data_IF_593788502314
#
_entry.id   IF_593788502314
#
_cell.length_a   1.000
_cell.length_b   1.000
_cell.length_c   1.000
_cell.angle_alpha   90.00
_cell.angle_beta   90.00
_cell.angle_gamma   90.00
#
_symmetry.space_group_name_H-M   'P 1'
#
loop_
_entity.id
_entity.type
_entity.pdbx_description
1 polymer ?
#
# COMPACT_ATOMS: atom_id res chain seq x y z
N UNK A 1 -17.25 -14.14 7.03
CA UNK A 1 -16.11 -14.94 6.48
C UNK A 1 -15.59 -14.16 5.07
N UNK A 2 -16.66 -14.50 3.98
CA UNK A 2 -15.97 -13.46 2.96
C UNK A 2 -15.26 -12.55 3.01
N UNK A 3 -16.05 -11.19 3.50
CA UNK A 3 -15.55 -9.80 4.00
C UNK A 3 -14.08 -10.02 4.79
N UNK A 4 -13.94 -11.06 5.47
CA UNK A 4 -12.72 -10.99 6.26
C UNK A 4 -11.27 -12.05 5.50
N UNK A 5 -12.26 -12.98 4.35
CA UNK A 5 -11.06 -13.24 3.56
C UNK A 5 -10.76 -12.33 2.33
N UNK A 6 -11.68 -11.87 1.97
CA UNK A 6 -11.15 -9.90 1.04
C UNK A 6 -10.11 -9.51 1.78
N UNK A 7 -10.69 -9.06 2.89
CA UNK A 7 -9.65 -8.02 3.96
C UNK A 7 -8.24 -8.48 4.16
N UNK A 8 -8.10 -10.09 4.06
CA UNK A 8 -6.88 -10.46 4.40
C UNK A 8 -6.70 -10.50 2.75
N UNK A 9 -6.84 -10.95 2.29
CA UNK A 9 -6.15 -11.22 0.56
C UNK A 9 -6.25 -9.83 -0.02
N UNK A 10 -6.31 -8.69 0.39
CA UNK A 10 -6.71 -7.25 0.28
C UNK A 10 -5.21 -6.87 0.87
N UNK A 11 -4.85 -7.69 2.42
CA UNK A 11 -3.54 -7.21 2.92
C UNK A 11 -2.42 -8.20 2.50
N UNK A 12 -2.41 -9.26 1.68
CA UNK A 12 -1.80 -10.32 1.10
C UNK A 12 -0.97 -9.64 -0.29
N UNK A 13 -2.18 -9.22 -0.83
CA UNK A 13 -2.08 -8.65 -2.12
C UNK A 13 -0.84 -7.40 -2.13
N UNK A 14 -1.00 -6.50 -1.22
CA UNK A 14 -0.58 -5.26 -0.89
C UNK A 14 1.49 -5.36 -0.02
N UNK A 15 1.62 -6.40 0.47
CA UNK A 15 1.99 -6.71 1.27
C UNK A 15 3.33 -7.90 1.08
N UNK A 16 2.55 -8.79 0.22
CA UNK A 16 3.49 -10.12 0.35
C UNK A 16 4.11 -10.01 -1.04
N UNK A 17 5.22 -10.47 -0.92
CA UNK A 17 6.31 -10.58 -2.18
C UNK A 17 6.53 -12.11 -2.26
N UNK A 18 6.75 -12.80 -1.83
CA UNK A 18 6.43 -14.34 -2.01
C UNK A 18 5.55 -15.00 -2.47
N UNK A 19 4.46 -15.29 -2.44
CA UNK A 19 3.32 -15.58 -3.31
C UNK A 19 2.80 -14.40 -3.92
N UNK A 20 3.27 -13.48 -3.87
CA UNK A 20 2.95 -12.36 -5.20
C UNK A 20 3.99 -12.10 -5.72
N UNK A 21 4.82 -12.27 -6.18
CA UNK A 21 6.35 -11.79 -6.65
C UNK A 21 6.10 -10.62 -7.65
N UNK A 22 7.26 -9.81 -7.70
CA UNK A 22 7.25 -8.68 -8.38
C UNK A 22 7.57 -8.56 -9.45
N UNK A 23 8.13 -9.90 -9.84
CA UNK A 23 8.48 -10.23 -11.20
C UNK A 23 6.86 -10.28 -12.48
N UNK A 24 5.74 -10.69 -11.50
CA UNK A 24 4.59 -10.47 -12.05
C UNK A 24 3.85 -9.54 -11.54
N UNK A 25 3.43 -8.86 -10.45
CA UNK A 25 2.40 -8.12 -9.67
C UNK A 25 3.27 -6.71 -9.85
N UNK A 26 4.41 -6.73 -9.95
CA UNK A 26 5.18 -5.31 -9.52
C UNK A 26 5.76 -4.84 -8.23
N UNK A 27 6.50 -4.26 -7.70
CA UNK A 27 7.23 -3.63 -6.65
C UNK A 27 5.81 -3.42 -5.72
N UNK A 28 5.63 -3.74 -4.02
CA UNK A 28 4.78 -3.29 -2.93
C UNK A 28 5.15 -1.21 -2.82
N UNK A 29 4.28 -0.72 -2.52
CA UNK A 29 4.70 0.73 -1.85
C UNK A 29 6.01 0.83 -1.19
N UNK A 30 6.00 -0.15 -0.11
CA UNK A 30 7.12 -0.18 0.97
C UNK A 30 8.44 -0.59 0.05
N UNK A 31 8.32 -1.42 -1.31
CA UNK A 31 9.56 -1.74 -1.73
C UNK A 31 9.70 -0.62 -2.90
N UNK A 32 8.76 0.06 -3.94
CA UNK A 32 8.84 1.19 -4.61
C UNK A 32 9.85 2.02 -3.15
N UNK A 33 9.22 2.38 -2.23
CA UNK A 33 9.94 4.06 -1.27
C UNK A 33 11.33 3.56 -0.75
N UNK A 34 11.72 2.24 -0.79
CA UNK A 34 12.88 2.06 -0.58
C UNK A 34 14.12 1.79 -1.55
N UNK A 35 13.43 1.38 -2.79
CA UNK A 35 14.06 1.66 -3.77
C UNK A 35 14.84 3.23 -4.60
N UNK A 36 13.56 4.16 -4.08
CA UNK A 36 14.02 5.39 -4.75
C UNK A 36 14.80 6.05 -3.54
N UNK A 37 14.90 5.32 -2.08
CA UNK A 37 15.95 5.95 -0.81
C UNK A 37 17.28 5.15 -1.37
N UNK A 38 17.02 4.17 -1.93
CA UNK A 38 18.20 3.35 -2.48
C UNK A 38 18.98 3.83 -3.78
N UNK A 39 18.18 3.93 -4.64
CA UNK A 39 18.82 5.03 -5.64
C UNK A 39 19.18 6.12 -5.87
N UNK A 40 18.84 6.75 -5.23
CA UNK A 40 19.12 8.54 -4.52
C UNK A 40 20.67 7.98 -3.73
N UNK A 41 20.51 7.11 -2.87
CA UNK A 41 21.72 6.49 -1.91
C UNK A 41 23.23 6.61 -2.83
N UNK A 42 22.67 5.55 -3.99
CA UNK A 42 24.10 5.35 -4.63
C UNK A 42 24.35 6.02 -5.69
N UNK A 43 23.74 6.89 -6.18
CA UNK A 43 23.57 8.16 -6.89
C UNK A 43 24.76 8.76 -6.32
N UNK A 44 24.21 9.54 -5.00
CA UNK A 44 25.04 10.41 -4.59
C UNK A 44 26.46 9.65 -3.88
N UNK A 45 26.95 8.53 -3.62
CA UNK A 45 27.71 7.70 -3.70
C UNK A 45 28.91 7.56 -4.33
N UNK A 46 28.27 7.41 -5.79
CA UNK A 46 29.04 7.56 -6.98
C UNK A 46 29.49 8.71 -7.44
N UNK A 47 29.08 10.21 -6.73
CA UNK A 47 29.12 11.27 -6.88
C UNK A 47 30.16 11.77 -5.83
N UNK A 48 30.47 10.91 -5.16
CA UNK A 48 31.59 11.09 -3.81
C UNK A 48 31.17 11.52 -2.32
N UNK A 49 29.73 11.61 -2.15
CA UNK A 49 29.38 12.00 -0.99
C UNK A 49 28.99 11.28 0.08
N UNK A 50 30.02 11.60 1.25
CA UNK A 50 29.69 10.68 2.66
C UNK A 50 28.71 10.48 2.89
N UNK A 51 27.15 9.46 2.66
CA UNK A 51 26.53 8.85 2.64
C UNK A 51 25.88 8.63 4.38
N UNK A 52 26.78 8.14 5.22
CA UNK A 52 26.88 7.94 6.16
C UNK A 52 27.02 9.07 7.40
N UNK A 53 27.98 10.36 6.95
CA UNK A 53 27.82 11.44 7.44
C UNK A 53 27.42 12.81 7.21
N UNK A 54 26.57 12.34 6.11
CA UNK A 54 25.82 13.91 5.36
C UNK A 54 24.51 13.89 6.47
N UNK A 55 24.01 15.03 7.21
CA UNK A 55 23.26 15.08 7.60
C UNK A 55 22.33 16.07 6.79
N UNK A 56 21.17 15.26 6.99
CA UNK A 56 19.68 16.03 6.66
C UNK A 56 19.13 17.21 6.87
N UNK A 57 18.42 18.24 6.78
CA UNK A 57 17.80 19.57 7.48
C UNK A 57 17.37 19.48 8.16
N UNK A 58 16.35 18.37 8.36
CA UNK A 58 15.70 18.36 10.16
C UNK A 58 16.99 17.44 11.09
N UNK A 59 18.33 17.71 10.88
CA UNK A 59 19.62 16.84 11.18
C UNK A 59 19.41 15.52 12.00
N UNK A 60 18.57 14.73 11.18
CA UNK A 60 18.33 13.11 11.72
C UNK A 60 19.47 12.55 11.03
N UNK A 61 20.20 11.41 11.92
CA UNK A 61 20.93 10.90 11.75
C UNK A 61 20.93 9.83 10.81
N UNK A 62 21.56 9.54 9.76
CA UNK A 62 21.14 8.90 8.73
C UNK A 62 21.07 7.35 8.49
N UNK A 63 21.82 6.64 9.89
CA UNK A 63 22.04 5.39 9.83
C UNK A 63 22.12 5.31 11.54
N UNK A 64 21.35 5.33 12.11
CA UNK A 64 21.32 5.07 13.79
C UNK A 64 21.20 3.75 14.07
N UNK A 65 22.52 2.99 13.98
CA UNK A 65 23.02 2.04 15.07
C UNK A 65 23.79 0.86 14.84
N UNK A 66 24.30 -0.05 15.57
CA UNK A 66 25.87 -0.63 15.37
C UNK A 66 25.66 -2.11 14.79
N UNK A 67 25.12 -2.10 14.08
CA UNK A 67 25.13 -3.54 12.86
C UNK A 67 23.80 -3.70 11.86
N UNK A 68 22.81 -2.95 11.24
CA UNK A 68 21.81 -3.59 10.53
C UNK A 68 22.15 -3.23 8.89
N UNK A 69 22.81 -1.86 8.97
CA UNK A 69 23.21 -1.72 7.43
C UNK A 69 25.03 -1.46 7.78
N UNK A 70 25.66 -2.44 6.42
CA UNK A 70 26.73 -2.45 6.84
C UNK A 70 27.41 -1.55 5.48
N UNK A 71 27.74 -0.84 6.40
CA UNK A 71 28.69 0.26 5.35
C UNK A 71 29.73 0.70 4.41
N UNK A 72 30.67 -1.04 5.26
CA UNK A 72 31.42 -1.14 4.22
C UNK A 72 31.38 -2.09 3.41
N UNK A 73 29.97 -2.75 2.80
CA UNK A 73 29.13 -3.49 1.84
C UNK A 73 28.86 -2.38 1.20
N UNK A 74 27.94 -1.32 1.60
CA UNK A 74 27.11 -0.10 0.88
C UNK A 74 28.05 0.46 -0.15
N UNK A 75 29.77 0.39 0.58
CA UNK A 75 30.57 1.12 -0.07
C UNK A 75 30.91 0.52 -1.63
N UNK A 76 31.49 -0.84 -1.80
CA UNK A 76 31.79 -1.98 -2.64
C UNK A 76 31.45 -2.91 -2.99
N UNK A 77 30.30 -3.62 -2.27
CA UNK A 77 29.50 -4.91 -3.06
C UNK A 77 28.24 -4.36 -3.89
N UNK A 78 27.38 -3.33 -4.23
CA UNK A 78 26.62 -2.85 -4.99
C UNK A 78 26.81 -3.87 -6.27
N UNK A 79 25.62 -4.62 -6.96
CA UNK A 79 26.31 -4.97 -8.16
C UNK A 79 25.38 -3.87 -8.84
N UNK A 80 25.36 -3.87 -10.61
CA UNK A 80 24.56 -3.40 -11.35
C UNK A 80 22.85 -3.53 -11.23
N UNK A 81 22.72 -5.39 -11.18
CA UNK A 81 21.57 -5.66 -11.54
C UNK A 81 20.85 -5.04 -10.27
N UNK A 82 21.40 -5.12 -9.51
CA UNK A 82 20.50 -4.52 -8.27
C UNK A 82 20.16 -3.10 -8.14
N UNK A 83 21.08 -1.80 -8.92
CA UNK A 83 20.91 -0.49 -9.42
C UNK A 83 19.66 -0.89 -10.10
N UNK A 84 19.27 -1.94 -11.15
CA UNK A 84 18.48 -1.76 -12.30
C UNK A 84 17.27 -2.22 -11.46
N UNK A 85 17.39 -3.28 -10.78
CA UNK A 85 15.90 -3.96 -9.73
C UNK A 85 15.92 -2.79 -9.24
N UNK A 86 16.33 -1.81 -8.16
CA UNK A 86 15.48 -0.83 -7.20
C UNK A 86 15.12 0.51 -8.68
N UNK A 87 16.06 0.69 -9.19
CA UNK A 87 15.85 1.85 -10.50
C UNK A 87 13.87 1.67 -11.18
N UNK A 88 14.05 0.30 -11.38
CA UNK A 88 12.91 -0.05 -12.04
C UNK A 88 11.68 -0.05 -11.05
N UNK A 89 11.97 -0.56 -9.86
CA UNK A 89 10.60 -0.34 -8.69
C UNK A 89 10.35 0.43 -8.07
N UNK A 90 11.28 1.54 -8.13
CA UNK A 90 10.71 3.27 -8.03
C UNK A 90 10.34 3.93 -9.49
N UNK A 91 10.43 3.46 -10.19
CA UNK A 91 9.81 4.32 -11.98
C UNK A 91 8.45 3.26 -11.79
N UNK A 92 8.14 2.08 -11.54
CA UNK A 92 7.07 1.28 -11.01
C UNK A 92 6.13 1.41 -9.78
N UNK A 93 6.57 2.94 -9.28
CA UNK A 93 5.46 2.68 -8.06
C UNK A 93 3.93 2.13 -8.39
N UNK A 94 3.38 1.97 -7.04
CA UNK A 94 2.11 1.49 -7.01
C UNK A 94 1.02 2.82 -7.37
N UNK A 95 1.31 3.93 -7.72
CA UNK A 95 0.61 5.16 -7.80
C UNK A 95 0.05 5.82 -9.56
N UNK A 96 -1.12 5.47 -9.19
CA UNK A 96 -2.19 5.61 -10.26
C UNK A 96 -3.55 6.00 -10.63
N UNK A 97 -4.02 7.14 -11.37
CA UNK A 97 -5.07 7.55 -11.39
C UNK A 97 -6.61 6.54 -11.73
N UNK A 98 -7.38 7.15 -11.98
CA UNK A 98 -8.93 6.23 -12.35
C UNK A 98 -9.02 5.88 -13.85
N UNK A 99 -8.54 7.37 -14.49
CA UNK A 99 -8.07 6.76 -16.04
C UNK A 99 -6.65 5.81 -17.11
N UNK A 100 -5.88 5.66 -15.42
CA UNK A 100 -5.06 4.74 -15.88
C UNK A 100 -3.65 5.45 -16.32
N UNK A 101 -3.53 6.56 -15.40
CA UNK A 101 -2.46 7.38 -15.91
C UNK A 101 -1.35 7.25 -14.47
N UNK A 102 -0.16 6.59 -14.73
CA UNK A 102 1.11 6.23 -13.89
C UNK A 102 1.65 7.62 -13.65
N UNK A 103 1.61 7.66 -11.96
CA UNK A 103 2.31 8.37 -11.41
C UNK A 103 1.80 9.35 -10.18
N UNK A 104 1.78 10.41 -9.84
CA UNK A 104 1.68 10.96 -8.82
C UNK A 104 0.10 11.75 -9.39
N UNK A 105 -0.75 12.08 -8.63
CA UNK A 105 -1.62 13.12 -8.74
C UNK A 105 -1.43 14.49 -9.67
N UNK A 106 -0.47 15.10 -9.98
CA UNK A 106 -0.09 15.94 -10.15
C UNK A 106 0.69 15.56 -11.82
N UNK A 107 0.81 14.70 -12.06
CA UNK A 107 1.55 14.32 -13.12
C UNK A 107 0.94 14.16 -14.79
N UNK A 108 1.08 14.74 -15.58
CA UNK A 108 0.86 14.69 -16.92
C UNK A 108 0.16 13.37 -17.28
N UNK A 109 -0.66 13.53 -18.35
CA UNK A 109 -0.98 12.00 -18.84
C UNK A 109 -0.04 11.70 -19.80
N UNK A 110 1.07 10.96 -19.42
CA UNK A 110 2.33 10.35 -19.99
C UNK A 110 2.52 8.96 -20.51
N UNK A 111 2.46 8.28 -19.01
CA UNK A 111 2.18 7.14 -18.78
C UNK A 111 1.04 6.15 -18.40
N UNK A 112 1.09 5.26 -19.21
CA UNK A 112 -0.34 3.80 -19.13
C UNK A 112 0.29 3.07 -18.52
N UNK A 113 -0.15 3.05 -17.70
CA UNK A 113 0.16 1.44 -16.55
C UNK A 113 -0.20 1.67 -15.32
N UNK A 114 -1.12 0.27 -14.76
CA UNK A 114 -1.38 0.35 -13.46
C UNK A 114 -0.66 -1.30 -12.92
N UNK A 115 -0.58 -1.45 -11.55
CA UNK A 115 -0.23 -2.40 -11.02
C UNK A 115 -1.05 -3.22 -10.25
N UNK A 116 -1.45 -4.31 -10.61
CA UNK A 116 -2.49 -5.39 -10.46
C UNK A 116 -2.06 -5.80 -8.63
N UNK A 117 -2.23 -5.03 -7.79
CA UNK A 117 -2.25 -5.17 -6.49
C UNK A 117 -3.48 -4.46 -5.60
N UNK A 118 -4.21 -4.02 -6.53
CA UNK A 118 -5.54 -3.71 -5.83
C UNK A 118 -6.74 -4.10 -5.85
N UNK A 119 -7.44 -4.42 -4.96
CA UNK A 119 -8.84 -5.42 -4.39
C UNK A 119 -9.76 -4.80 -3.88
N UNK A 120 -10.91 -4.92 -3.88
CA UNK A 120 -12.49 -4.22 -3.63
C UNK A 120 -13.47 -5.40 -2.90
N UNK A 121 -13.39 -5.52 -1.90
CA UNK A 121 -14.55 -6.75 -1.88
C UNK A 121 -15.31 -6.50 -0.20
N UNK A 122 -14.86 -5.14 0.98
CA UNK A 122 -15.30 -5.48 1.92
C UNK A 122 -16.47 -4.32 2.10
N UNK A 123 -16.64 -4.09 1.22
CA UNK A 123 -17.94 -3.02 1.21
C UNK A 123 -19.46 -3.70 0.72
N UNK A 124 -19.22 -4.80 -0.40
CA UNK A 124 -20.14 -5.66 -0.45
C UNK A 124 -20.53 -6.43 0.80
N UNK A 125 -19.60 -7.19 1.20
CA UNK A 125 -20.05 -7.82 1.97
C UNK A 125 -20.83 -7.22 3.43
N UNK A 126 -20.53 -5.90 4.08
CA UNK A 126 -21.44 -5.22 5.04
C UNK A 126 -22.60 -4.92 4.37
N UNK A 127 -22.99 -4.93 3.19
CA UNK A 127 -24.21 -4.30 2.63
C UNK A 127 -25.66 -5.51 2.84
N UNK A 128 -24.82 -6.48 2.10
CA UNK A 128 -25.12 -7.79 2.14
C UNK A 128 -25.93 -8.29 3.43
N UNK A 129 -24.54 -8.25 4.39
CA UNK A 129 -24.60 -8.91 5.44
C UNK A 129 -25.90 -8.44 6.33
N UNK A 130 -25.92 -6.99 6.06
CA UNK A 130 -26.82 -6.34 6.33
C UNK A 130 -28.11 -6.52 6.25
N UNK A 131 -28.33 -6.40 4.73
CA UNK A 131 -29.74 -6.24 4.01
C UNK A 131 -30.18 -7.89 4.45
N UNK A 132 -29.31 -9.32 4.20
CA UNK A 132 -29.63 -10.36 4.81
C UNK A 132 -30.31 -10.66 5.94
N UNK A 133 -29.83 -9.81 7.08
CA UNK A 133 -30.25 -9.94 8.53
C UNK A 133 -31.41 -9.40 8.60
N UNK A 134 -31.62 -8.21 8.11
CA UNK A 134 -33.03 -7.27 7.61
C UNK A 134 -34.19 -7.92 7.26
N UNK A 135 -33.68 -8.68 6.27
CA UNK A 135 -34.48 -9.46 5.12
C UNK A 135 -35.14 -10.88 5.85
N UNK A 136 -34.06 -11.82 7.10
CA UNK A 136 -34.35 -12.94 7.69
C UNK A 136 -35.61 -12.17 8.74
N UNK A 137 -35.35 -11.06 9.37
CA UNK A 137 -36.48 -11.03 10.40
C UNK A 137 -37.74 -9.74 10.05
N UNK A 138 -37.64 -9.63 8.59
CA UNK A 138 -38.79 -9.10 7.81
C UNK A 138 -38.91 -7.61 7.66
N UNK A 139 -37.69 -7.07 7.92
CA UNK A 139 -37.91 -5.23 8.13
C UNK A 139 -36.93 -4.61 6.86
N UNK A 140 -36.52 -5.48 5.99
CA UNK A 140 -35.40 -5.35 5.05
C UNK A 140 -36.38 -3.95 3.99
N UNK A 141 -37.70 -4.26 4.02
CA UNK A 141 -38.22 -3.01 3.10
C UNK A 141 -39.16 -2.14 4.09
N UNK A 142 -38.47 -2.13 5.36
CA UNK A 142 -39.17 -0.84 6.26
C UNK A 142 -39.87 -1.51 7.65
N UNK A 143 -40.22 -0.68 8.97
CA UNK A 143 -40.96 -0.92 9.54
C UNK A 143 -42.20 -0.86 8.94
N UNK A 144 -43.46 -1.53 9.70
CA UNK A 144 -44.84 -1.47 9.80
C UNK A 144 -45.14 -0.52 10.82
N UNK A 145 -46.01 0.10 10.35
CA UNK A 145 -46.81 1.47 10.90
C UNK A 145 -47.09 1.33 12.71
N UNK A 146 -47.71 0.01 12.39
CA UNK A 146 -48.51 -0.95 13.39
C UNK A 146 -47.94 -1.11 14.33
N UNK A 147 -46.65 -1.38 14.06
CA UNK A 147 -45.63 -2.42 14.58
C UNK A 147 -44.01 -1.60 15.41
N UNK A 148 -44.29 -0.62 15.22
CA UNK A 148 -43.01 0.38 15.88
C UNK A 148 -42.32 0.23 17.08
N UNK A 149 -41.32 -1.00 16.88
CA UNK A 149 -40.81 -1.71 17.89
C UNK A 149 -40.32 -0.26 19.10
N UNK A 150 -39.62 0.87 18.74
CA UNK A 150 -39.12 1.84 19.30
C UNK A 150 -40.75 2.75 20.29
N UNK A 151 -42.24 2.50 19.87
CA UNK A 151 -43.14 2.89 20.73
C UNK A 151 -43.32 2.26 21.93
N UNK A 152 -42.91 0.75 21.87
CA UNK A 152 -43.25 -0.11 22.88
C UNK A 152 -41.61 -0.28 24.21
N UNK A 153 -40.81 1.07 23.76
CA UNK A 153 -39.56 0.67 24.99
C UNK A 153 -39.50 1.78 25.84
N UNK A 154 -39.46 1.90 26.85
CA UNK A 154 -39.32 2.60 27.74
C UNK A 154 -38.29 3.99 27.39
N UNK A 155 -38.82 5.20 27.70
CA UNK A 155 -38.03 6.23 27.60
C UNK A 155 -36.48 6.06 28.57
N UNK A 156 -35.55 6.60 28.08
CA UNK A 156 -34.50 6.68 28.64
C UNK A 156 -34.70 7.97 29.33
N UNK A 157 -35.03 8.32 29.68
CA UNK A 157 -35.00 9.30 30.46
C UNK A 157 -35.57 9.03 32.17
#
# INVERSE_FOLDING_TARGET
ALSVFGFIACCFVQFNNTAYPNDYYGPTGLEASQAQAFTFLVRDQCLGADVGSTKGPTSLEPLRGPNDLDLGRLKKDIQPWQERCYAEYMTHAPLVSVNIVGGVATDINALNYVIPRRFFLFVGHLWHARRACAAAVGFEKGTGCDLEPVLSMTPLN
#
